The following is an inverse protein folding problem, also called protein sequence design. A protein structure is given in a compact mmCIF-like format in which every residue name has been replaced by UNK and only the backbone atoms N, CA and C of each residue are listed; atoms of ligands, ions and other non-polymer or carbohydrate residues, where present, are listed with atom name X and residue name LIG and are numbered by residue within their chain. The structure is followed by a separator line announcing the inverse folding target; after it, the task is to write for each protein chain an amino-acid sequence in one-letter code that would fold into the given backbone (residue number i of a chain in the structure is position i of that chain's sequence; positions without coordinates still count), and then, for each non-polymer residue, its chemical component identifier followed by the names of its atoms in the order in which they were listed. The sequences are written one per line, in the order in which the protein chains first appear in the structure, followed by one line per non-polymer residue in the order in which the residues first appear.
data_IF_680494764838
#
_entry.id   IF_680494764838
#
_cell.length_a   1.000
_cell.length_b   1.000
_cell.length_c   1.000
_cell.angle_alpha   90.00
_cell.angle_beta   90.00
_cell.angle_gamma   90.00
#
_symmetry.space_group_name_H-M   'P 1'
#
loop_
_entity.id
_entity.type
_entity.pdbx_description
1 polymer ?
#
# COMPACT_ATOMS: atom_id res chain seq x y z
N UNK A 1 -37.20 64.68 43.66
CA UNK A 1 -36.17 64.14 42.45
C UNK A 1 -36.18 64.51 41.39
N UNK A 2 -35.88 65.71 40.80
CA UNK A 2 -35.54 66.52 39.32
C UNK A 2 -35.44 65.23 38.08
N UNK A 3 -36.71 66.16 37.45
CA UNK A 3 -36.87 64.89 36.06
C UNK A 3 -35.86 65.02 35.20
N UNK A 4 -34.37 65.66 35.40
CA UNK A 4 -33.47 65.67 34.88
C UNK A 4 -32.79 64.56 34.99
N UNK A 5 -32.53 63.97 37.28
CA UNK A 5 -31.68 63.28 37.59
C UNK A 5 -32.44 61.87 37.05
N UNK A 6 -33.70 61.42 36.55
CA UNK A 6 -34.44 60.44 36.25
C UNK A 6 -34.19 59.91 34.62
N UNK A 7 -33.74 61.06 33.74
CA UNK A 7 -33.38 60.90 32.38
C UNK A 7 -31.89 60.27 32.33
N UNK A 8 -31.00 61.14 33.17
CA UNK A 8 -29.83 61.02 33.42
C UNK A 8 -29.48 59.28 33.63
N UNK A 9 -30.46 58.97 34.91
CA UNK A 9 -30.08 57.41 35.64
C UNK A 9 -30.64 56.44 34.45
N UNK A 10 -31.52 56.65 33.74
CA UNK A 10 -32.36 55.88 32.65
C UNK A 10 -31.03 55.59 31.75
N UNK A 11 -30.81 56.63 31.23
CA UNK A 11 -29.80 57.17 30.42
C UNK A 11 -28.31 56.13 30.58
N UNK A 12 -28.40 56.30 31.60
CA UNK A 12 -26.90 55.89 32.36
C UNK A 12 -27.01 54.01 32.49
N UNK A 13 -28.06 53.71 33.09
CA UNK A 13 -28.77 52.12 33.40
C UNK A 13 -28.77 51.76 31.36
N UNK A 14 -28.77 52.58 30.36
CA UNK A 14 -28.78 51.77 29.25
C UNK A 14 -27.26 52.05 28.35
N UNK A 15 -26.47 52.84 29.28
CA UNK A 15 -25.50 52.67 28.67
C UNK A 15 -24.65 51.43 29.06
N UNK A 16 -24.71 51.22 30.57
CA UNK A 16 -23.90 49.92 31.22
C UNK A 16 -24.62 48.89 30.72
N UNK A 17 -25.83 48.54 30.63
CA UNK A 17 -26.49 47.46 29.94
C UNK A 17 -26.16 47.32 28.38
N UNK A 18 -26.28 47.86 27.68
CA UNK A 18 -25.32 48.11 26.26
C UNK A 18 -23.87 47.70 26.48
N UNK A 19 -22.92 48.36 27.31
CA UNK A 19 -21.96 47.92 27.28
C UNK A 19 -21.75 46.70 28.08
N UNK A 20 -22.70 45.92 29.26
CA UNK A 20 -22.51 44.41 29.23
C UNK A 20 -23.06 43.36 27.87
N UNK A 21 -24.25 43.87 27.70
CA UNK A 21 -24.43 43.28 26.64
C UNK A 21 -23.16 43.02 25.21
N UNK A 22 -22.83 43.82 24.68
CA UNK A 22 -21.29 43.92 24.41
C UNK A 22 -20.50 43.56 24.84
N UNK A 23 -19.82 43.49 25.90
CA UNK A 23 -19.12 42.46 26.47
C UNK A 23 -19.33 41.14 26.67
N UNK A 24 -20.76 40.40 27.02
CA UNK A 24 -21.64 39.28 27.27
C UNK A 24 -21.47 38.67 25.81
N UNK A 25 -21.22 39.98 24.60
CA UNK A 25 -21.25 39.23 23.08
C UNK A 25 -19.92 38.58 22.63
N UNK A 26 -19.29 38.76 23.38
CA UNK A 26 -17.73 38.26 22.84
C UNK A 26 -17.63 37.33 23.19
N UNK A 27 -17.38 36.39 22.24
CA UNK A 27 -16.77 35.09 22.56
C UNK A 27 -18.15 33.47 23.23
N UNK A 28 -18.92 33.47 22.28
CA UNK A 28 -18.98 31.86 21.88
C UNK A 28 -17.38 31.07 21.80
N UNK A 29 -17.13 30.14 22.30
CA UNK A 29 -15.74 29.76 22.22
C UNK A 29 -15.66 28.94 21.00
N UNK A 30 -14.62 29.67 20.44
CA UNK A 30 -13.94 29.25 18.81
C UNK A 30 -13.79 27.79 19.22
N UNK A 31 -14.43 26.48 18.97
CA UNK A 31 -14.05 25.33 19.20
C UNK A 31 -13.90 24.91 17.77
N UNK A 32 -12.98 24.30 17.25
CA UNK A 32 -12.53 23.70 16.22
C UNK A 32 -12.10 22.05 16.34
N UNK A 33 -13.09 21.62 15.85
CA UNK A 33 -13.76 20.11 15.64
C UNK A 33 -12.45 19.26 14.47
N UNK A 34 -12.04 18.15 15.03
CA UNK A 34 -11.09 17.38 14.12
C UNK A 34 -11.50 15.92 14.28
N UNK A 35 -11.92 15.50 12.93
CA UNK A 35 -12.25 13.81 13.09
C UNK A 35 -11.72 13.51 12.11
N UNK A 36 -10.40 12.25 12.80
CA UNK A 36 -9.90 11.79 12.54
C UNK A 36 -9.94 10.17 11.87
N UNK A 37 -9.82 9.66 10.64
CA UNK A 37 -9.74 8.54 10.73
C UNK A 37 -8.34 7.65 9.92
N UNK A 38 -8.23 6.66 10.25
CA UNK A 38 -6.90 5.74 10.59
C UNK A 38 -7.49 4.32 10.50
N UNK A 39 -7.60 4.31 8.81
CA UNK A 39 -7.38 3.07 7.72
C UNK A 39 -6.64 2.17 8.39
N UNK A 40 -5.79 2.28 8.74
CA UNK A 40 -4.44 1.41 9.42
C UNK A 40 -3.52 2.21 10.59
N UNK A 41 -3.50 1.80 11.52
CA UNK A 41 -2.21 2.42 12.45
C UNK A 41 -0.52 1.82 12.00
N UNK A 42 -0.25 0.93 11.64
CA UNK A 42 0.38 0.37 11.18
C UNK A 42 2.24 1.41 10.93
N UNK A 43 1.44 2.30 9.97
CA UNK A 43 3.01 3.73 10.24
C UNK A 43 2.90 4.02 11.26
N UNK A 44 1.71 5.00 11.67
CA UNK A 44 1.69 5.09 13.02
C UNK A 44 2.12 4.66 14.37
N UNK A 45 2.82 3.17 14.41
CA UNK A 45 3.55 2.63 15.51
C UNK A 45 4.57 2.91 15.49
N UNK A 46 5.44 3.36 14.40
CA UNK A 46 6.68 4.05 14.23
C UNK A 46 6.95 5.31 14.53
N UNK A 47 7.80 5.58 15.39
CA UNK A 47 8.22 6.83 16.51
C UNK A 47 8.45 7.85 15.61
N UNK A 48 8.83 7.51 14.35
CA UNK A 48 9.65 9.11 13.45
C UNK A 48 8.15 9.58 12.59
N UNK A 49 7.34 8.51 11.96
CA UNK A 49 6.12 8.73 11.28
C UNK A 49 5.25 9.46 12.12
N UNK A 50 5.05 8.87 13.15
CA UNK A 50 4.27 9.62 13.61
C UNK A 50 4.26 10.64 14.33
N UNK A 51 5.79 10.97 14.81
CA UNK A 51 5.97 12.64 15.40
C UNK A 51 6.28 13.31 14.58
N UNK A 52 6.35 13.43 12.98
CA UNK A 52 6.40 13.55 11.78
C UNK A 52 4.91 14.38 11.52
N UNK A 53 3.84 13.27 11.53
CA UNK A 53 2.08 13.49 11.27
C UNK A 53 2.01 14.39 12.48
N UNK A 54 1.86 13.73 13.84
CA UNK A 54 1.66 14.86 14.85
C UNK A 54 1.82 16.37 14.67
N UNK A 55 3.28 16.84 14.91
CA UNK A 55 4.16 17.75 14.24
C UNK A 55 3.19 18.53 13.14
N UNK A 56 2.73 17.77 12.17
CA UNK A 56 1.92 18.35 11.13
C UNK A 56 0.62 18.89 11.32
N UNK A 57 -0.30 17.89 11.97
CA UNK A 57 -1.25 18.12 12.73
C UNK A 57 -1.32 19.42 13.49
N UNK A 58 -0.63 19.43 14.60
CA UNK A 58 -0.26 20.44 15.59
C UNK A 58 -0.55 21.85 14.51
N UNK A 59 0.43 21.86 13.85
CA UNK A 59 0.39 23.31 12.94
C UNK A 59 -0.51 24.01 12.18
N UNK A 60 -1.13 22.51 11.94
CA UNK A 60 -2.77 23.12 11.00
C UNK A 60 -3.88 23.27 11.67
N UNK A 61 -3.53 22.79 13.60
CA UNK A 61 -4.71 22.88 14.14
C UNK A 61 -4.28 24.48 15.12
N UNK A 62 -3.17 24.81 15.12
CA UNK A 62 -2.48 26.46 15.78
C UNK A 62 -2.77 27.38 14.70
N UNK A 63 -2.37 27.09 12.86
CA UNK A 63 -2.99 27.79 11.97
C UNK A 63 -4.26 28.46 11.74
N UNK A 64 -5.58 27.99 12.76
CA UNK A 64 -7.05 28.13 13.20
C UNK A 64 -7.33 29.13 14.49
N UNK A 65 -6.27 29.27 15.27
CA UNK A 65 -6.10 29.74 16.64
C UNK A 65 -7.41 29.75 17.50
N UNK A 66 -7.71 28.71 17.70
CA UNK A 66 -9.19 27.87 18.62
C UNK A 66 -8.81 28.06 19.65
N UNK A 67 -9.94 27.89 20.28
CA UNK A 67 -10.26 27.85 21.96
C UNK A 67 -10.43 26.90 22.61
N UNK A 68 -10.83 25.94 22.06
CA UNK A 68 -11.15 24.44 22.30
C UNK A 68 -10.45 23.71 21.35
N UNK A 69 -9.57 22.52 21.25
CA UNK A 69 -9.70 21.11 20.09
C UNK A 69 -10.62 20.29 20.63
N UNK A 70 -11.73 20.33 19.95
CA UNK A 70 -12.01 18.55 20.31
C UNK A 70 -11.60 17.32 18.83
N UNK A 71 -11.29 16.65 19.30
CA UNK A 71 -10.63 15.42 18.27
C UNK A 71 -11.53 13.98 18.79
N UNK A 72 -11.88 13.91 17.25
CA UNK A 72 -12.51 12.18 17.64
C UNK A 72 -11.94 11.48 16.24
N UNK A 73 -11.48 9.89 16.72
CA UNK A 73 -10.86 9.32 15.82
C UNK A 73 -11.55 8.07 15.71
N UNK A 74 -11.98 8.02 14.57
CA UNK A 74 -11.98 6.69 13.64
C UNK A 74 -11.39 5.95 13.28
N UNK A 75 -10.99 4.37 13.96
CA UNK A 75 -10.22 3.46 13.72
C UNK A 75 -10.74 2.35 13.84
N UNK A 76 -9.79 1.32 13.17
CA UNK A 76 -10.37 -0.45 13.31
C UNK A 76 -10.53 -0.14 15.19
N UNK A 77 -11.42 -1.70 15.10
CA UNK A 77 -11.16 -2.22 16.50
C UNK A 77 -9.66 -2.79 17.52
N UNK A 78 -9.63 -2.13 18.68
CA UNK A 78 -8.88 -2.60 19.15
C UNK A 78 -7.35 -1.28 18.89
N UNK A 79 -7.36 -0.44 18.17
CA UNK A 79 -6.58 0.12 17.98
C UNK A 79 -6.06 0.89 19.58
N UNK A 80 -7.10 1.58 19.94
CA UNK A 80 -7.02 2.59 21.18
C UNK A 80 -8.81 2.63 22.01
N UNK A 81 -8.59 2.21 23.32
CA UNK A 81 -9.86 2.71 24.28
C UNK A 81 -10.04 3.98 23.76
N UNK A 82 -9.12 5.12 23.30
CA UNK A 82 -9.22 6.44 23.64
C UNK A 82 -9.79 6.94 22.37
N UNK A 83 -11.10 7.11 22.39
CA UNK A 83 -12.00 7.66 20.64
C UNK A 83 -12.05 9.18 20.80
N UNK A 84 -11.44 9.80 22.04
CA UNK A 84 -11.97 10.69 21.91
C UNK A 84 -11.26 12.08 22.93
N UNK A 85 -10.66 13.09 22.56
CA UNK A 85 -9.57 14.24 23.47
C UNK A 85 -10.29 15.83 22.99
N UNK A 86 -10.47 16.47 24.31
CA UNK A 86 -10.92 17.93 24.27
C UNK A 86 -9.68 18.36 24.86
N UNK A 87 -9.57 19.52 24.47
CA UNK A 87 -8.09 20.43 25.11
C UNK A 87 -8.54 22.18 24.98
N UNK A 88 -8.74 22.79 26.04
CA UNK A 88 -9.53 24.13 26.36
C UNK A 88 -7.77 24.98 26.59
N UNK A 89 -7.77 26.27 25.83
CA UNK A 89 -6.97 27.22 26.26
C UNK A 89 -7.36 27.64 27.53
N UNK A 90 -6.15 27.68 28.28
CA UNK A 90 -5.98 28.49 29.58
C UNK A 90 -6.29 30.15 29.72
N UNK A 91 -7.24 30.40 30.25
CA UNK A 91 -7.31 32.07 30.16
C UNK A 91 -5.90 33.04 30.35
N UNK A 92 -5.24 32.03 31.22
CA UNK A 92 -3.71 32.75 30.97
C UNK A 92 -2.63 31.95 30.87
N UNK A 93 -2.68 30.97 30.20
CA UNK A 93 -1.91 30.48 29.42
C UNK A 93 -1.46 31.52 28.16
N UNK A 94 0.27 31.72 28.09
CA UNK A 94 0.70 32.10 27.09
C UNK A 94 0.45 31.39 25.62
N UNK A 95 0.53 31.67 24.34
CA UNK A 95 0.56 31.67 23.75
C UNK A 95 0.88 30.08 23.25
N UNK A 96 2.47 30.58 23.25
CA UNK A 96 3.45 29.24 23.43
C UNK A 96 2.87 27.96 24.45
N UNK A 97 3.05 28.25 25.93
CA UNK A 97 2.10 27.25 26.66
C UNK A 97 1.57 26.28 26.10
N UNK A 98 0.19 26.63 25.40
CA UNK A 98 -0.74 26.01 25.10
C UNK A 98 -0.68 25.29 24.21
N UNK A 99 0.41 25.35 22.61
CA UNK A 99 0.73 25.06 22.03
C UNK A 99 1.68 23.67 22.08
N UNK A 100 2.16 23.99 23.69
CA UNK A 100 2.80 22.79 23.89
C UNK A 100 1.98 22.01 24.63
N UNK A 101 1.25 22.09 25.08
CA UNK A 101 0.40 21.63 25.65
C UNK A 101 -0.73 20.60 24.51
N UNK A 102 -0.73 21.31 23.90
CA UNK A 102 -1.81 20.57 22.52
C UNK A 102 -0.74 19.65 21.71
N UNK A 103 0.36 19.68 21.52
CA UNK A 103 1.18 18.54 20.86
C UNK A 103 1.88 17.89 21.89
N UNK A 104 1.95 17.78 23.15
CA UNK A 104 2.29 16.73 24.18
C UNK A 104 0.57 16.32 23.98
N UNK A 105 -0.50 16.55 24.28
CA UNK A 105 -1.78 15.73 24.05
C UNK A 105 -1.66 15.46 23.22
N UNK A 106 -1.32 15.75 21.87
CA UNK A 106 -1.60 14.87 20.18
C UNK A 106 -0.48 13.61 20.32
N UNK A 107 0.64 14.20 21.33
CA UNK A 107 1.46 12.45 21.20
C UNK A 107 0.82 11.44 22.23
N UNK A 108 0.12 12.30 23.32
CA UNK A 108 -0.14 10.89 24.24
C UNK A 108 -1.55 9.89 23.31
N UNK A 109 -2.57 11.06 22.38
CA UNK A 109 -3.36 10.54 21.97
C UNK A 109 -3.17 9.72 20.65
N UNK A 110 -2.29 10.04 20.08
CA UNK A 110 -1.55 8.91 18.44
C UNK A 110 -0.41 8.17 19.42
N UNK A 111 -0.45 7.80 20.67
CA UNK A 111 0.59 6.75 21.37
C UNK A 111 -0.67 5.45 20.53
N UNK A 112 0.32 4.42 20.04
CA UNK A 112 -0.47 3.03 19.62
C UNK A 112 0.74 2.28 20.28
N UNK A 113 0.39 0.84 20.42
CA UNK A 113 1.37 0.02 21.49
C UNK A 113 1.15 -0.86 20.13
N UNK A 114 0.02 -1.26 19.46
CA UNK A 114 -0.18 -2.55 18.72
C UNK A 114 -0.31 -2.03 17.47
N UNK A 115 0.09 -2.86 16.24
CA UNK A 115 -0.06 -2.18 14.87
C UNK A 115 -1.76 -3.36 14.76
N UNK A 116 -2.73 -2.49 13.78
CA UNK A 116 -4.19 -3.28 13.36
C UNK A 116 -4.08 -3.27 12.36
N UNK A 117 -4.29 -4.45 11.52
CA UNK A 117 -4.60 -4.41 10.08
C UNK A 117 -5.69 -4.85 10.00
N UNK A 118 -7.76 -4.33 9.59
CA UNK A 118 -8.62 -4.44 9.64
C UNK A 118 -8.61 -5.06 8.04
N UNK A 119 -9.45 -5.91 7.98
CA UNK A 119 -9.98 -6.83 6.59
C UNK A 119 -10.55 -5.96 5.94
N UNK A 120 -10.56 -6.07 4.55
CA UNK A 120 -10.76 -5.22 3.90
C UNK A 120 -12.48 -4.82 3.76
N UNK A 121 -13.42 -5.65 4.79
CA UNK A 121 -15.17 -5.41 4.70
C UNK A 121 -15.11 -4.35 5.91
N UNK A 122 -14.06 -4.47 7.28
CA UNK A 122 -14.33 -3.42 8.11
C UNK A 122 -13.53 -2.50 7.62
N UNK A 123 -12.80 -2.41 7.07
CA UNK A 123 -12.28 -1.14 6.30
C UNK A 123 -13.44 -0.46 5.81
N UNK A 124 -13.73 -0.71 4.78
CA UNK A 124 -15.16 0.11 4.27
C UNK A 124 -16.38 0.43 4.94
N UNK A 125 -16.57 -0.84 5.99
CA UNK A 125 -17.76 -0.33 6.55
C UNK A 125 -17.22 1.30 7.74
N UNK A 126 -15.32 1.14 8.21
CA UNK A 126 -15.24 2.10 8.93
C UNK A 126 -15.49 3.53 8.22
N UNK A 127 -15.08 3.46 6.95
CA UNK A 127 -14.83 4.67 5.80
C UNK A 127 -16.26 5.14 5.39
N UNK A 128 -17.41 4.44 5.28
CA UNK A 128 -18.82 4.81 5.25
C UNK A 128 -18.80 4.70 6.68
N UNK A 129 -18.30 4.55 8.08
CA UNK A 129 -19.52 5.07 9.37
C UNK A 129 -19.17 6.49 9.47
N UNK A 130 -17.75 6.87 9.00
CA UNK A 130 -17.12 8.06 9.04
C UNK A 130 -17.54 9.00 8.27
N UNK A 131 -17.82 8.69 6.91
CA UNK A 131 -18.54 9.55 6.10
C UNK A 131 -20.16 10.07 6.39
N UNK A 132 -20.63 8.69 7.15
CA UNK A 132 -22.10 8.73 7.11
C UNK A 132 -22.19 9.72 8.46
N UNK A 133 -21.49 9.84 9.39
CA UNK A 133 -21.68 10.02 11.18
C UNK A 133 -20.77 11.44 10.98
N UNK A 134 -20.03 11.95 10.17
CA UNK A 134 -19.33 13.15 10.73
C UNK A 134 -20.31 14.14 9.94
N UNK A 135 -20.66 15.41 10.85
CA UNK A 135 -21.60 16.32 10.65
C UNK A 135 -20.25 17.12 8.96
N UNK A 136 -21.46 17.26 8.38
CA UNK A 136 -20.71 18.67 7.32
C UNK A 136 -20.65 20.14 7.95
N UNK A 137 -19.22 20.32 8.08
CA UNK A 137 -18.73 21.80 8.92
C UNK A 137 -17.72 22.07 8.54
N UNK A 138 -17.96 23.49 7.67
CA UNK A 138 -16.98 24.17 7.36
C UNK A 138 -15.86 25.04 8.28
N UNK A 139 -16.21 24.63 9.17
CA UNK A 139 -14.87 25.48 9.97
C UNK A 139 -14.31 23.98 11.03
N UNK A 140 -14.85 22.75 10.82
CA UNK A 140 -14.22 21.55 11.06
C UNK A 140 -12.95 20.84 10.41
N UNK A 141 -11.99 20.45 10.39
CA UNK A 141 -10.79 19.71 9.67
C UNK A 141 -11.02 17.73 9.67
N UNK A 142 -11.17 17.61 8.38
CA UNK A 142 -11.52 15.77 8.68
C UNK A 142 -9.88 15.86 8.13
N UNK A 143 -9.58 14.33 8.84
CA UNK A 143 -7.92 14.07 8.53
C UNK A 143 -8.23 12.72 8.26
N UNK A 144 -7.71 12.35 7.28
CA UNK A 144 -7.06 10.61 6.78
C UNK A 144 -5.79 10.42 7.37
N UNK A 145 -5.14 9.59 7.80
CA UNK A 145 -3.51 9.20 8.76
C UNK A 145 -3.63 7.82 8.22
N UNK A 146 -2.48 7.69 8.99
CA UNK A 146 -1.68 6.05 8.78
C UNK A 146 -2.05 5.60 7.29
N UNK A 147 -2.10 4.00 7.45
CA UNK A 147 -2.18 3.80 5.68
C UNK A 147 -3.06 2.93 5.53
N UNK A 148 -3.17 2.23 4.04
CA UNK A 148 -3.93 1.60 4.09
C UNK A 148 -3.94 0.18 4.06
N UNK A 149 -4.43 -0.92 4.15
CA UNK A 149 -4.33 -2.27 4.29
C UNK A 149 -3.39 -2.77 3.15
N UNK A 150 -2.70 -3.65 2.70
CA UNK A 150 -1.61 -3.89 1.85
C UNK A 150 -2.91 -5.19 0.45
N UNK A 151 -4.08 -5.25 0.96
CA UNK A 151 -5.25 -5.76 -0.03
C UNK A 151 -6.24 -5.25 -0.04
N UNK A 152 -6.90 -3.63 -0.07
CA UNK A 152 -7.69 -2.95 -0.39
C UNK A 152 -8.05 -2.71 -1.99
N UNK A 153 -8.18 -3.69 -2.38
CA UNK A 153 -8.31 -3.28 -4.22
C UNK A 153 -9.39 -2.56 -4.56
N UNK A 154 -9.42 -1.95 -6.09
CA UNK A 154 -10.03 -1.21 -6.66
C UNK A 154 -11.57 -1.63 -6.93
N UNK A 155 -11.58 -3.12 -6.84
CA UNK A 155 -13.11 -3.56 -6.60
C UNK A 155 -13.84 -3.31 -5.27
N UNK A 156 -12.95 -3.08 -4.11
CA UNK A 156 -13.31 -2.32 -2.65
C UNK A 156 -13.71 -1.19 -2.66
N UNK A 157 -12.62 -0.37 -3.22
CA UNK A 157 -13.12 1.06 -3.59
C UNK A 157 -14.07 1.09 -4.49
N UNK A 158 -14.44 0.75 -5.43
CA UNK A 158 -15.83 1.14 -6.31
C UNK A 158 -16.92 0.60 -5.83
N UNK A 159 -16.80 -0.16 -4.62
CA UNK A 159 -17.66 -0.74 -3.71
C UNK A 159 -18.21 0.12 -2.72
N UNK A 160 -16.99 0.63 -2.23
CA UNK A 160 -17.06 2.09 -0.93
C UNK A 160 -17.35 3.20 -1.54
N UNK A 161 -17.15 3.63 -3.26
CA UNK A 161 -17.90 4.52 -3.89
C UNK A 161 -18.95 4.81 -3.78
N UNK A 162 -20.16 3.39 -4.54
CA UNK A 162 -21.45 2.99 -4.75
C UNK A 162 -21.84 3.36 -3.40
N UNK A 163 -21.37 3.00 -2.36
CA UNK A 163 -22.02 2.98 -1.34
C UNK A 163 -21.99 4.80 -0.18
N UNK A 164 -21.18 5.24 -0.67
CA UNK A 164 -20.93 6.88 -0.57
C UNK A 164 -21.35 7.71 -1.92
N UNK A 165 -21.98 7.36 -2.81
CA UNK A 165 -22.71 8.13 -3.64
C UNK A 165 -23.92 8.52 -3.53
N UNK A 166 -24.36 8.71 -2.52
CA UNK A 166 -25.59 9.62 -2.06
C UNK A 166 -25.39 10.50 -0.99
N UNK A 167 -24.46 10.78 -0.52
CA UNK A 167 -24.26 11.57 0.39
C UNK A 167 -24.29 13.04 -0.17
N UNK A 168 -24.69 13.93 0.82
CA UNK A 168 -25.04 15.32 0.40
C UNK A 168 -23.70 15.96 -0.20
N UNK A 169 -23.06 16.60 -1.17
CA UNK A 169 -21.80 17.49 -1.21
C UNK A 169 -21.61 18.06 0.19
N UNK A 170 -20.15 18.18 0.72
CA UNK A 170 -19.51 19.04 1.57
C UNK A 170 -18.85 20.35 1.06
N UNK A 171 -19.30 20.76 -0.10
CA UNK A 171 -18.53 21.82 -0.54
C UNK A 171 -17.79 22.62 0.56
N UNK A 172 -16.41 22.81 0.09
CA UNK A 172 -15.78 23.96 0.75
C UNK A 172 -14.91 22.71 2.31
N UNK A 173 -15.52 21.76 2.56
CA UNK A 173 -14.69 21.02 4.23
C UNK A 173 -13.75 20.59 3.95
N UNK A 174 -12.54 20.64 4.42
CA UNK A 174 -11.10 20.51 4.25
C UNK A 174 -11.09 18.97 4.58
N UNK A 175 -10.32 18.25 3.91
CA UNK A 175 -9.68 16.90 3.98
C UNK A 175 -8.08 17.04 4.00
N UNK A 176 -7.66 17.39 5.12
CA UNK A 176 -6.13 17.18 5.27
C UNK A 176 -5.81 15.23 5.02
N UNK A 177 -5.11 15.10 4.15
CA UNK A 177 -4.47 13.66 4.16
C UNK A 177 -3.07 13.60 4.14
N UNK A 178 -2.64 12.56 5.02
CA UNK A 178 -0.98 12.03 5.13
C UNK A 178 -0.99 10.30 5.20
N UNK A 179 -1.73 10.08 4.39
CA UNK A 179 -1.66 8.38 4.35
C UNK A 179 -0.16 8.36 3.67
N UNK A 180 0.86 7.31 4.61
CA UNK A 180 2.04 7.25 4.77
C UNK A 180 2.38 5.79 3.49
N UNK A 181 1.84 4.83 3.42
CA UNK A 181 1.52 3.83 2.79
C UNK A 181 0.35 3.92 1.79
N UNK A 182 0.55 3.90 0.36
CA UNK A 182 -0.88 4.11 -0.31
C UNK A 182 -0.69 3.28 -1.59
N UNK A 183 -1.82 2.92 -2.03
CA UNK A 183 -1.36 2.04 -3.45
C UNK A 183 -1.89 3.06 -4.42
N UNK A 184 -1.62 3.48 -5.74
CA UNK A 184 -1.57 4.46 -6.82
C UNK A 184 -3.19 4.39 -7.35
N UNK A 185 -3.55 3.31 -8.02
CA UNK A 185 -4.90 3.71 -8.71
C UNK A 185 -5.78 3.32 -7.69
N UNK A 186 -6.15 2.86 -6.89
CA UNK A 186 -7.10 2.33 -5.90
C UNK A 186 -7.59 3.83 -4.88
N UNK A 187 -6.89 4.64 -4.53
CA UNK A 187 -6.51 4.96 -3.48
C UNK A 187 -6.79 6.82 -3.98
N UNK A 188 -5.65 6.49 -5.12
CA UNK A 188 -6.10 8.36 -6.30
C UNK A 188 -7.32 8.23 -6.64
N UNK A 189 -7.98 6.89 -6.91
CA UNK A 189 -9.51 6.92 -7.40
C UNK A 189 -10.44 7.36 -6.21
N UNK A 190 -10.25 6.76 -5.10
CA UNK A 190 -10.89 6.82 -4.26
C UNK A 190 -11.23 8.91 -3.63
N UNK A 191 -9.59 9.05 -3.69
CA UNK A 191 -9.55 10.94 -3.41
C UNK A 191 -10.28 11.79 -4.54
N UNK A 192 -10.52 11.39 -5.73
CA UNK A 192 -10.74 11.67 -6.75
C UNK A 192 -12.18 11.93 -6.92
N UNK A 193 -12.94 10.78 -6.50
CA UNK A 193 -14.18 10.57 -5.83
C UNK A 193 -14.63 11.72 -4.88
N UNK A 194 -14.00 10.93 -3.65
CA UNK A 194 -14.18 12.73 -2.54
C UNK A 194 -13.81 14.34 -2.76
N UNK A 195 -13.51 14.63 -4.10
CA UNK A 195 -12.83 15.58 -4.10
C UNK A 195 -13.95 16.46 -5.20
N UNK A 196 -14.58 15.16 -6.27
CA UNK A 196 -15.42 15.49 -7.76
C UNK A 196 -16.36 15.56 -6.92
N UNK A 197 -17.09 14.47 -6.23
CA UNK A 197 -18.66 13.66 -5.97
C UNK A 197 -19.25 14.86 -4.75
N UNK A 198 -18.10 14.63 -4.02
CA UNK A 198 -17.98 15.22 -2.31
C UNK A 198 -17.54 16.63 -2.33
N UNK A 199 -16.97 17.43 -3.34
CA UNK A 199 -16.57 18.71 -3.12
C UNK A 199 -15.62 19.15 -2.22
N UNK A 200 -15.12 17.87 -1.51
CA UNK A 200 -14.43 18.20 -0.57
C UNK A 200 -12.25 19.26 -1.11
N UNK A 201 -12.58 19.89 -0.31
CA UNK A 201 -10.74 20.40 -0.36
C UNK A 201 -9.92 19.41 0.29
N UNK A 202 -9.50 18.77 -0.67
CA UNK A 202 -8.25 17.73 -0.28
C UNK A 202 -6.94 18.86 -0.12
N UNK A 203 -6.17 18.34 0.90
CA UNK A 203 -5.07 19.16 1.19
C UNK A 203 -3.83 17.92 1.63
N UNK A 204 -3.08 17.59 0.91
CA UNK A 204 -1.46 16.82 1.44
C UNK A 204 -0.74 17.65 2.59
N UNK A 205 -0.96 16.53 3.61
CA UNK A 205 0.11 16.73 4.86
C UNK A 205 1.63 16.41 3.93
N UNK A 206 2.53 17.18 4.37
CA UNK A 206 4.06 16.57 4.06
C UNK A 206 4.82 16.26 4.64
N UNK A 207 4.69 14.83 4.51
CA UNK A 207 4.55 13.75 5.23
C UNK A 207 5.93 12.47 4.01
N UNK A 208 6.98 11.85 4.74
CA UNK A 208 7.36 11.19 3.94
C UNK A 208 6.77 10.22 3.45
N UNK A 209 6.63 9.69 2.08
CA UNK A 209 6.13 8.72 1.86
C UNK A 209 6.96 7.43 2.06
N UNK A 210 6.50 6.31 2.45
CA UNK A 210 7.20 5.63 3.02
C UNK A 210 7.85 4.23 1.85
N UNK A 211 6.60 4.19 0.91
CA UNK A 211 6.95 3.46 -0.25
C UNK A 211 5.13 2.87 -0.70
N UNK A 212 5.16 2.74 -2.02
CA UNK A 212 3.75 1.99 -2.40
C UNK A 212 3.66 0.52 -1.90
N UNK A 213 2.40 0.04 -1.18
CA UNK A 213 2.39 -1.31 -1.17
C UNK A 213 1.77 -2.76 -1.74
N UNK A 214 2.42 -3.71 -2.04
CA UNK A 214 1.94 -4.17 -3.27
C UNK A 214 0.67 -5.45 -2.28
N UNK A 215 -0.18 -5.55 -3.13
CA UNK A 215 -0.85 -6.50 -2.51
C UNK A 215 -0.71 -7.82 -3.34
N UNK A 216 -0.35 -8.70 -2.68
CA UNK A 216 0.53 -10.50 -3.05
C UNK A 216 -0.79 -11.28 -3.63
N UNK A 217 -1.98 -11.10 -3.45
CA UNK A 217 -2.89 -11.68 -4.52
C UNK A 217 -4.27 -11.46 -5.55
N UNK A 218 -4.31 -9.72 -5.79
CA UNK A 218 -5.25 -8.88 -6.25
C UNK A 218 -5.35 -8.41 -7.04
N UNK A 219 -4.02 -7.51 -7.40
CA UNK A 219 -3.71 -6.22 -7.91
C UNK A 219 -3.49 -6.67 -9.49
N UNK A 220 -4.46 -6.62 -10.47
CA UNK A 220 -3.91 -6.25 -11.68
C UNK A 220 -3.21 -5.36 -12.26
N UNK A 221 -1.58 -6.19 -12.89
CA UNK A 221 -0.47 -5.93 -13.26
C UNK A 221 -0.54 -4.82 -14.12
N UNK A 222 -1.70 -3.66 -13.95
CA UNK A 222 -1.37 -2.55 -14.83
C UNK A 222 0.45 -1.47 -14.65
N UNK A 223 1.01 -2.31 -15.13
CA UNK A 223 2.41 -1.72 -15.80
C UNK A 223 3.88 -2.44 -15.02
N UNK A 224 3.89 -3.29 -14.04
CA UNK A 224 4.68 -4.20 -14.11
C UNK A 224 4.41 -5.42 -14.92
N UNK A 225 5.83 -6.13 -15.24
CA UNK A 225 5.72 -7.22 -15.69
C UNK A 225 5.69 -8.30 -14.77
N UNK A 226 5.20 -9.20 -14.89
CA UNK A 226 5.61 -10.70 -13.99
C UNK A 226 5.96 -11.72 -14.89
N UNK A 227 7.17 -11.87 -14.07
CA UNK A 227 8.06 -12.85 -14.67
C UNK A 227 8.03 -14.54 -13.71
N UNK A 228 7.65 -15.36 -14.38
CA UNK A 228 8.04 -16.87 -14.06
C UNK A 228 9.60 -16.99 -13.96
N UNK A 229 10.02 -17.41 -12.98
CA UNK A 229 11.33 -18.10 -12.46
C UNK A 229 11.43 -19.65 -11.95
N UNK A 230 11.67 -20.55 -12.92
CA UNK A 230 12.09 -22.17 -13.09
C UNK A 230 13.87 -21.88 -12.28
N UNK A 231 14.07 -21.94 -10.88
CA UNK A 231 15.67 -22.51 -10.71
C UNK A 231 15.45 -23.69 -10.52
N UNK A 232 16.94 -24.11 -11.28
CA UNK A 232 17.16 -25.31 -11.19
C UNK A 232 18.58 -26.25 -10.51
N UNK A 233 18.89 -24.38 -10.27
CA UNK A 233 20.41 -24.33 -9.03
C UNK A 233 20.39 -23.46 -7.97
N UNK A 234 20.99 -23.44 -7.30
CA UNK A 234 21.46 -22.35 -6.39
C UNK A 234 22.03 -21.30 -6.87
N UNK A 235 21.35 -19.77 -6.65
CA UNK A 235 22.66 -18.58 -6.48
C UNK A 235 23.32 -18.21 -5.54
N UNK A 236 24.40 -17.76 -6.08
CA UNK A 236 25.26 -17.35 -5.02
C UNK A 236 25.04 -15.79 -4.70
N UNK A 237 24.68 -15.09 -4.20
CA UNK A 237 24.95 -13.54 -3.92
C UNK A 237 24.77 -12.93 -5.07
N UNK A 238 25.99 -13.13 -5.66
CA UNK A 238 26.52 -12.14 -7.35
C UNK A 238 25.47 -12.76 -7.99
N UNK A 239 25.21 -13.98 -8.51
CA UNK A 239 24.36 -14.35 -9.44
C UNK A 239 23.22 -14.41 -9.55
N UNK A 240 22.79 -13.93 -7.70
CA UNK A 240 21.03 -13.48 -8.08
C UNK A 240 20.56 -12.11 -8.50
N UNK A 241 21.91 -11.44 -7.97
CA UNK A 241 22.22 -9.61 -8.53
C UNK A 241 21.96 -10.08 -10.05
N UNK A 242 23.08 -10.40 -10.56
CA UNK A 242 23.09 -10.65 -12.16
C UNK A 242 22.25 -10.95 -12.98
N UNK A 243 21.28 -11.63 -12.15
CA UNK A 243 20.09 -12.68 -12.69
C UNK A 243 18.84 -11.58 -12.61
N UNK A 244 19.13 -10.73 -11.33
CA UNK A 244 17.82 -9.51 -10.95
C UNK A 244 17.82 -8.67 -12.47
N UNK A 245 19.23 -8.22 -12.12
CA UNK A 245 19.41 -6.81 -13.76
C UNK A 245 19.57 -7.35 -14.81
N UNK A 246 19.58 -9.18 -15.44
CA UNK A 246 18.80 -9.37 -16.45
C UNK A 246 17.48 -9.49 -16.86
N UNK A 247 16.79 -9.81 -15.75
CA UNK A 247 15.37 -9.64 -15.96
C UNK A 247 15.13 -8.33 -16.21
N UNK A 248 15.24 -7.53 -15.84
CA UNK A 248 14.84 -5.83 -15.61
C UNK A 248 15.19 -5.11 -17.02
N UNK A 249 16.41 -6.11 -17.76
CA UNK A 249 16.38 -5.52 -18.99
C UNK A 249 15.92 -6.24 -19.81
N UNK A 250 15.29 -7.34 -19.77
CA UNK A 250 14.09 -8.03 -20.78
C UNK A 250 12.70 -7.28 -20.40
N UNK A 251 12.42 -7.22 -19.09
CA UNK A 251 10.92 -7.11 -18.65
C UNK A 251 10.56 -5.62 -18.10
N UNK A 252 11.37 -4.87 -18.18
CA UNK A 252 11.71 -3.61 -17.53
C UNK A 252 12.02 -3.02 -16.21
N UNK A 253 11.99 -2.17 -15.56
CA UNK A 253 13.10 -1.51 -14.39
C UNK A 253 12.33 -2.15 -13.14
N UNK A 254 10.69 -2.04 -13.31
CA UNK A 254 10.08 -3.23 -12.33
C UNK A 254 9.06 -4.21 -12.76
N UNK A 255 9.12 -5.68 -11.87
CA UNK A 255 8.71 -7.02 -12.05
C UNK A 255 8.42 -7.64 -10.88
N UNK A 256 7.37 -8.38 -11.05
CA UNK A 256 7.12 -9.23 -10.00
C UNK A 256 7.66 -11.04 -10.22
N UNK A 257 8.29 -11.19 -9.76
CA UNK A 257 9.25 -12.59 -9.97
C UNK A 257 8.43 -13.58 -8.88
N UNK A 258 7.76 -14.77 -10.13
CA UNK A 258 7.24 -16.20 -9.04
C UNK A 258 8.50 -16.94 -9.15
N UNK A 259 8.69 -17.63 -7.78
CA UNK A 259 9.76 -18.39 -7.89
C UNK A 259 8.94 -20.19 -8.01
N UNK A 260 9.41 -20.97 -8.58
CA UNK A 260 9.48 -22.27 -8.42
C UNK A 260 11.04 -23.01 -7.98
N UNK A 261 10.51 -23.49 -7.57
CA UNK A 261 12.13 -24.40 -6.74
C UNK A 261 11.81 -25.68 -6.70
N UNK A 262 12.85 -26.43 -6.47
CA UNK A 262 12.51 -27.65 -5.73
C UNK A 262 12.55 -27.54 -3.89
N UNK A 263 12.54 -26.36 -3.25
CA UNK A 263 13.10 -25.83 -2.17
C UNK A 263 11.93 -25.14 -1.42
N UNK A 264 12.13 -24.81 0.08
CA UNK A 264 11.24 -23.98 0.59
C UNK A 264 11.17 -22.69 -0.34
N UNK A 265 11.38 -22.25 -1.47
CA UNK A 265 11.55 -20.93 -2.07
C UNK A 265 10.32 -21.04 -2.79
N UNK A 266 9.58 -22.49 -3.04
CA UNK A 266 9.02 -22.63 -4.14
C UNK A 266 7.34 -21.88 -3.88
N UNK A 267 7.00 -21.85 -4.86
CA UNK A 267 5.76 -20.58 -4.63
C UNK A 267 5.80 -19.38 -4.59
N UNK A 268 6.93 -18.82 -3.83
CA UNK A 268 6.97 -18.08 -3.23
C UNK A 268 6.79 -16.50 -4.36
N UNK A 269 6.56 -15.42 -4.01
CA UNK A 269 6.87 -14.10 -4.51
C UNK A 269 7.24 -13.10 -4.12
N UNK A 270 7.88 -12.23 -5.12
CA UNK A 270 8.59 -10.68 -4.29
C UNK A 270 8.26 -9.96 -5.88
N UNK A 271 7.89 -8.46 -5.72
CA UNK A 271 8.42 -7.36 -6.26
C UNK A 271 10.08 -7.05 -6.22
N UNK A 272 10.64 -6.73 -7.42
CA UNK A 272 11.80 -6.17 -7.60
C UNK A 272 11.54 -4.73 -8.13
N UNK A 273 12.01 -3.68 -7.47
CA UNK A 273 12.13 -2.41 -7.97
C UNK A 273 13.56 -1.30 -7.96
N UNK A 274 14.39 -2.18 -7.33
CA UNK A 274 15.55 -1.54 -6.51
C UNK A 274 16.81 -1.40 -7.98
N UNK A 275 17.77 -0.76 -7.95
CA UNK A 275 19.06 -0.67 -8.66
C UNK A 275 19.57 -1.79 -8.04
N UNK A 276 20.19 -2.70 -8.84
CA UNK A 276 20.78 -3.93 -8.23
C UNK A 276 22.08 -3.47 -7.24
N UNK A 277 22.68 -2.27 -7.40
CA UNK A 277 23.82 -2.34 -6.35
C UNK A 277 23.74 -1.82 -4.85
N UNK A 278 22.19 -1.89 -4.51
CA UNK A 278 22.29 -1.05 -2.68
C UNK A 278 21.42 -2.32 -1.54
N UNK A 279 20.70 -3.31 -2.20
CA UNK A 279 19.50 -3.50 -1.40
C UNK A 279 20.45 -4.67 -1.18
N UNK A 280 19.85 -5.51 0.32
CA UNK A 280 19.67 -6.85 0.58
C UNK A 280 18.83 -7.76 -0.35
N UNK A 281 19.36 -9.13 -0.87
CA UNK A 281 18.77 -9.75 -1.84
C UNK A 281 17.31 -10.41 -1.07
N UNK A 282 16.34 -10.28 -1.74
CA UNK A 282 15.43 -10.76 -1.71
C UNK A 282 15.49 -12.41 -0.69
N UNK A 283 14.80 -12.23 0.44
CA UNK A 283 14.68 -14.08 0.89
C UNK A 283 14.62 -14.96 0.69
N UNK A 284 13.30 -15.28 -0.73
CA UNK A 284 13.47 -16.36 -1.36
C UNK A 284 14.49 -16.82 -2.38
N UNK A 285 15.57 -15.80 -2.61
CA UNK A 285 16.62 -16.15 -3.66
C UNK A 285 17.71 -16.88 -2.73
N UNK A 286 18.12 -16.52 -1.36
CA UNK A 286 18.66 -17.13 -0.73
C UNK A 286 18.55 -18.26 0.06
N UNK A 287 17.14 -18.96 -0.68
CA UNK A 287 16.58 -20.38 0.18
C UNK A 287 16.63 -21.25 -0.93
N UNK A 288 17.49 -21.13 -2.25
CA UNK A 288 17.21 -21.69 -3.41
C UNK A 288 17.81 -23.22 -3.22
N UNK A 289 16.90 -24.22 -3.81
CA UNK A 289 17.89 -25.71 -3.85
C UNK A 289 17.63 -26.16 -5.06
N UNK A 290 18.96 -26.61 -5.36
CA UNK A 290 19.43 -27.56 -6.76
C UNK A 290 17.98 -28.50 -6.84
N UNK A 291 17.74 -28.26 -8.14
CA UNK A 291 16.51 -29.29 -8.81
C UNK A 291 17.09 -30.61 -9.16
N UNK A 292 16.26 -31.67 -8.81
CA UNK A 292 16.90 -33.04 -9.34
C UNK A 292 15.96 -33.38 -10.64
N UNK A 293 16.19 -34.08 -11.67
CA UNK A 293 15.65 -34.71 -12.35
C UNK A 293 14.07 -34.97 -12.61
N UNK A 294 13.53 -35.43 -11.11
CA UNK A 294 12.71 -35.68 -10.90
C UNK A 294 11.84 -34.54 -10.46
N UNK A 295 11.89 -33.75 -9.83
CA UNK A 295 11.64 -32.05 -9.82
C UNK A 295 11.23 -31.44 -10.92
N UNK A 296 12.00 -31.40 -12.19
CA UNK A 296 12.09 -30.84 -13.34
C UNK A 296 10.08 -30.81 -13.84
N UNK A 297 9.24 -32.62 -13.71
CA UNK A 297 8.38 -32.77 -13.89
C UNK A 297 6.67 -32.12 -12.99
N UNK A 298 7.36 -31.61 -11.88
CA UNK A 298 6.29 -31.36 -10.60
C UNK A 298 6.78 -29.73 -11.36
N UNK A 299 8.31 -29.16 -11.70
CA UNK A 299 8.01 -27.56 -11.59
C UNK A 299 7.40 -27.17 -13.06
N UNK A 300 7.57 -28.23 -14.42
CA UNK A 300 6.72 -28.16 -15.81
C UNK A 300 5.25 -27.89 -15.30
N UNK A 301 4.89 -29.00 -14.83
CA UNK A 301 2.96 -29.01 -14.55
C UNK A 301 3.05 -28.04 -13.80
N UNK A 302 3.48 -27.04 -12.66
CA UNK A 302 3.56 -25.95 -12.02
C UNK A 302 3.18 -25.04 -12.92
N UNK A 303 4.20 -24.55 -13.87
CA UNK A 303 4.15 -23.46 -14.69
C UNK A 303 2.96 -23.78 -15.69
N UNK A 304 2.89 -24.97 -16.08
CA UNK A 304 1.80 -25.04 -17.25
C UNK A 304 0.09 -24.50 -16.06
N UNK A 305 0.12 -24.96 -15.08
CA UNK A 305 -1.22 -24.98 -14.40
C UNK A 305 -1.23 -23.23 -14.01
N UNK A 306 -0.37 -23.09 -13.90
CA UNK A 306 -0.35 -21.30 -13.01
C UNK A 306 -0.57 -20.53 -14.78
N UNK A 307 0.09 -20.91 -15.95
CA UNK A 307 -0.24 -20.45 -17.37
C UNK A 307 -1.37 -20.25 -17.53
N UNK A 308 -1.85 -21.69 -17.40
CA UNK A 308 -3.55 -21.92 -17.47
C UNK A 308 -4.43 -20.92 -16.76
N UNK A 309 -4.44 -20.68 -15.91
CA UNK A 309 -5.34 -19.54 -14.72
C UNK A 309 -5.17 -18.62 -15.42
N UNK A 310 -3.63 -18.12 -15.80
CA UNK A 310 -2.98 -16.48 -15.98
C UNK A 310 -3.84 -16.15 -17.99
N UNK A 311 -4.89 -16.06 -17.79
CA UNK A 311 -5.55 -15.17 -18.88
C UNK A 311 -5.82 -13.93 -19.12
N UNK A 312 -5.20 -13.31 -18.25
CA UNK A 312 -5.13 -11.81 -18.49
C UNK A 312 -3.68 -10.73 -18.45
N UNK A 313 -3.47 -10.99 -19.74
CA UNK A 313 -2.23 -10.31 -20.06
C UNK A 313 -1.24 -10.32 -20.95
N UNK A 314 -0.13 -9.37 -21.29
CA UNK A 314 0.37 -9.48 -22.56
C UNK A 314 1.78 -10.94 -22.19
N UNK A 315 2.12 -11.65 -23.27
CA UNK A 315 2.95 -12.81 -23.42
C UNK A 315 3.95 -12.71 -21.87
N UNK A 316 3.92 -14.00 -21.21
CA UNK A 316 4.31 -14.03 -19.77
C UNK A 316 6.04 -14.65 -20.84
N UNK A 317 7.03 -13.99 -19.21
CA UNK A 317 8.19 -14.51 -19.30
C UNK A 317 8.48 -15.78 -18.59
N UNK A 318 8.90 -16.72 -19.00
CA UNK A 318 9.59 -17.75 -18.21
C UNK A 318 10.90 -18.08 -17.86
N UNK A 319 11.68 -17.77 -17.11
CA UNK A 319 12.77 -18.23 -16.84
C UNK A 319 13.14 -19.16 -16.45
N UNK A 320 13.96 -19.90 -16.87
CA UNK A 320 14.71 -21.40 -16.65
C UNK A 320 15.91 -20.96 -16.04
N UNK A 321 16.74 -21.03 -14.80
CA UNK A 321 17.42 -20.62 -14.32
C UNK A 321 18.49 -21.76 -13.43
N UNK A 322 19.69 -21.55 -14.52
CA UNK A 322 20.64 -22.85 -13.65
C UNK A 322 21.06 -23.70 -14.79
N UNK A 323 21.42 -24.98 -14.41
CA UNK A 323 22.20 -26.32 -15.40
C UNK A 323 20.87 -26.70 -15.00
N UNK A 324 20.51 -27.69 -15.83
CA UNK A 324 19.50 -28.97 -16.19
C UNK A 324 20.20 -29.79 -15.23
N UNK A 325 19.52 -30.66 -14.44
CA UNK A 325 19.85 -32.12 -13.70
C UNK A 325 19.77 -33.38 -14.29
N UNK A 326 21.30 -33.80 -14.06
CA UNK A 326 21.35 -35.09 -14.61
C UNK A 326 20.40 -36.00 -15.00
N UNK A 327 20.70 -36.76 -16.12
CA UNK A 327 19.17 -38.11 -16.22
C UNK A 327 19.71 -39.00 -15.02
N UNK A 328 19.07 -39.81 -14.86
CA UNK A 328 19.03 -40.92 -13.52
C UNK A 328 19.44 -42.22 -14.49
N UNK A 329 20.10 -43.25 -14.70
CA UNK A 329 20.57 -44.07 -15.53
C UNK A 329 19.05 -44.87 -15.83
N UNK A 330 18.52 -44.35 -17.02
CA UNK A 330 17.22 -44.92 -18.03
C UNK A 330 17.89 -45.17 -19.81
N UNK A 331 16.96 -45.51 -20.07
CA UNK A 331 17.26 -45.82 -21.65
C UNK A 331 16.69 -44.39 -22.22
N UNK A 332 17.89 -44.23 -23.51
CA UNK A 332 17.72 -42.63 -23.92
C UNK A 332 15.99 -42.41 -24.74
N UNK A 333 15.54 -43.87 -24.95
CA UNK A 333 14.39 -43.48 -25.30
C UNK A 333 12.97 -42.37 -24.76
N UNK A 334 13.10 -42.92 -23.54
CA UNK A 334 12.26 -42.63 -22.75
C UNK A 334 12.54 -41.44 -21.43
N UNK A 335 13.23 -41.07 -21.65
CA UNK A 335 14.10 -39.71 -20.98
C UNK A 335 13.49 -38.32 -20.89
N UNK A 336 12.54 -38.38 -21.33
CA UNK A 336 11.92 -37.01 -21.86
C UNK A 336 10.38 -36.65 -21.42
N UNK A 337 9.92 -37.90 -22.39
CA UNK A 337 8.59 -38.25 -22.20
C UNK A 337 7.94 -38.22 -21.01
N UNK A 338 9.02 -38.76 -19.70
CA UNK A 338 8.31 -39.15 -18.30
C UNK A 338 8.34 -37.93 -17.83
N UNK A 339 8.89 -36.77 -18.33
CA UNK A 339 8.94 -35.27 -17.25
C UNK A 339 7.58 -35.23 -17.71
N UNK A 340 7.17 -34.46 -18.70
CA UNK A 340 5.53 -34.08 -19.02
C UNK A 340 5.19 -34.64 -20.41
N UNK A 341 3.71 -35.35 -20.15
CA UNK A 341 3.06 -35.67 -20.98
C UNK A 341 3.04 -34.97 -22.39
N UNK A 342 2.91 -36.30 -23.51
CA UNK A 342 2.64 -35.09 -24.74
C UNK A 342 1.82 -34.15 -24.72
N UNK A 343 0.57 -34.55 -24.24
CA UNK A 343 -0.61 -33.77 -24.17
C UNK A 343 -0.43 -32.37 -23.08
N UNK A 344 0.65 -32.49 -21.83
CA UNK A 344 0.85 -31.29 -21.37
C UNK A 344 1.74 -30.34 -22.53
N UNK A 345 2.68 -30.65 -23.15
CA UNK A 345 3.51 -29.86 -24.06
C UNK A 345 3.01 -29.53 -24.67
N UNK A 346 2.11 -30.03 -25.38
CA UNK A 346 1.13 -29.64 -26.24
C UNK A 346 0.24 -28.34 -26.16
N UNK A 347 0.14 -28.27 -24.87
CA UNK A 347 -0.60 -27.19 -24.35
C UNK A 347 0.50 -25.81 -24.26
N UNK A 348 1.61 -26.35 -24.07
CA UNK A 348 2.79 -25.14 -23.56
C UNK A 348 3.19 -24.78 -24.83
N UNK A 349 2.72 -25.41 -25.54
CA UNK A 349 2.98 -24.74 -27.23
C UNK A 349 1.74 -24.13 -27.94
N UNK A 350 0.77 -24.49 -27.12
CA UNK A 350 -0.68 -23.20 -27.75
C UNK A 350 -0.27 -21.78 -26.83
N UNK A 351 0.32 -22.02 -25.65
CA UNK A 351 0.40 -20.79 -24.95
C UNK A 351 0.87 -19.57 -25.60
N UNK A 352 0.84 -18.57 -25.37
CA UNK A 352 1.82 -17.64 -26.10
C UNK A 352 2.62 -17.04 -25.25
N UNK A 353 3.97 -17.79 -24.56
CA UNK A 353 4.85 -17.77 -23.45
C UNK A 353 6.77 -17.50 -24.06
N UNK A 354 7.14 -16.62 -23.45
CA UNK A 354 8.66 -16.62 -23.96
C UNK A 354 9.02 -17.24 -23.06
N UNK A 355 9.74 -18.43 -23.42
CA UNK A 355 11.03 -19.24 -22.33
C UNK A 355 12.41 -18.23 -22.74
N UNK A 356 13.43 -18.35 -21.15
CA UNK A 356 14.14 -17.78 -21.69
C UNK A 356 15.20 -18.80 -20.63
N UNK A 357 15.76 -19.58 -21.33
CA UNK A 357 16.88 -20.40 -20.12
C UNK A 357 18.18 -19.27 -20.31
N UNK A 358 18.62 -19.02 -18.59
CA UNK A 358 19.63 -18.39 -18.23
C UNK A 358 20.67 -18.69 -17.10
N UNK A 359 21.64 -19.20 -17.66
CA UNK A 359 22.59 -19.14 -17.11
C UNK A 359 23.73 -18.32 -16.42
N UNK A 360 23.70 -18.02 -14.98
CA UNK A 360 24.75 -17.15 -14.73
C UNK A 360 26.34 -17.45 -14.15
N UNK A 361 26.70 -16.63 -15.57
CA UNK A 361 28.24 -16.62 -15.31
C UNK A 361 29.05 -18.06 -15.43
N UNK A 362 28.00 -19.26 -16.07
CA UNK A 362 28.48 -20.33 -16.26
C UNK A 362 28.49 -20.96 -17.80
N UNK A 363 29.45 -21.84 -17.60
CA UNK A 363 29.35 -22.69 -19.37
C UNK A 363 28.26 -23.30 -19.80
N UNK A 364 27.73 -23.67 -20.75
CA UNK A 364 26.34 -24.73 -20.90
C UNK A 364 27.28 -25.71 -21.28
N UNK A 365 26.99 -26.87 -20.54
CA UNK A 365 26.98 -28.17 -20.68
C UNK A 365 26.58 -28.61 -21.40
N UNK A 366 26.96 -29.67 -22.03
CA UNK A 366 25.91 -30.71 -23.03
C UNK A 366 24.49 -31.22 -22.53
N UNK A 367 24.39 -31.38 -21.49
CA UNK A 367 22.94 -31.75 -20.75
C UNK A 367 22.06 -30.48 -20.76
N UNK A 368 22.94 -29.34 -20.85
CA UNK A 368 22.46 -28.12 -21.02
C UNK A 368 21.33 -27.81 -22.67
N UNK A 369 22.51 -28.24 -23.64
CA UNK A 369 22.05 -28.56 -25.09
C UNK A 369 21.24 -29.23 -25.54
N UNK A 370 21.33 -30.68 -24.74
CA UNK A 370 20.18 -31.51 -25.24
C UNK A 370 18.96 -31.36 -24.68
N UNK A 371 18.88 -30.80 -23.53
CA UNK A 371 17.49 -30.04 -23.15
C UNK A 371 17.10 -29.00 -23.66
N UNK A 372 17.87 -27.91 -23.95
CA UNK A 372 17.24 -26.94 -24.91
C UNK A 372 17.18 -27.33 -26.08
N UNK A 373 18.01 -28.34 -26.77
CA UNK A 373 17.44 -28.94 -28.30
C UNK A 373 15.83 -29.38 -28.00
N UNK A 374 16.10 -30.73 -26.64
CA UNK A 374 14.46 -30.92 -26.79
C UNK A 374 13.37 -29.94 -26.83
N UNK A 375 13.67 -28.81 -26.14
CA UNK A 375 12.23 -28.21 -25.70
C UNK A 375 12.14 -27.34 -26.91
N UNK A 376 13.46 -27.02 -28.02
CA UNK A 376 13.40 -25.97 -29.12
C UNK A 376 12.62 -26.96 -30.22
N UNK A 377 13.19 -28.05 -30.68
CA UNK A 377 13.21 -28.74 -31.75
C UNK A 377 11.86 -29.55 -31.56
N UNK A 378 12.19 -30.55 -30.62
CA UNK A 378 11.01 -31.60 -30.59
C UNK A 378 9.82 -31.22 -29.98
N UNK A 379 9.55 -30.23 -28.92
CA UNK A 379 8.48 -29.67 -28.31
C UNK A 379 7.98 -27.94 -28.61
N UNK A 380 8.90 -27.88 -29.56
CA UNK A 380 8.31 -26.85 -30.63
C UNK A 380 8.61 -25.06 -29.65
N UNK A 381 8.63 -25.42 -28.39
CA UNK A 381 8.66 -24.30 -27.88
C UNK A 381 9.75 -23.56 -28.15
N UNK A 382 9.07 -21.84 -27.90
CA UNK A 382 9.78 -20.68 -28.17
C UNK A 382 11.08 -20.33 -26.76
N UNK A 383 12.19 -20.86 -27.00
CA UNK A 383 13.41 -20.80 -26.00
C UNK A 383 14.39 -20.07 -26.06
N UNK A 384 15.15 -19.28 -25.85
CA UNK A 384 15.34 -18.34 -26.05
C UNK A 384 17.46 -18.08 -25.03
N UNK A 385 18.22 -18.28 -25.38
CA UNK A 385 19.48 -18.76 -24.50
C UNK A 385 20.35 -16.96 -24.24
N UNK A 386 21.06 -16.55 -23.00
CA UNK A 386 21.56 -16.18 -22.90
C UNK A 386 23.16 -16.17 -23.20
N UNK A 387 23.43 -17.23 -23.62
CA UNK A 387 24.44 -18.26 -24.04
C UNK A 387 24.93 -18.63 -25.32
N UNK A 388 25.54 -18.80 -26.25
CA UNK A 388 25.93 -19.31 -27.32
C UNK A 388 26.40 -20.69 -26.81
N UNK A 389 26.18 -21.80 -28.17
CA UNK A 389 26.95 -22.76 -28.36
C UNK A 389 28.06 -23.29 -28.46
#
# INVERSE_FOLDING_TARGET
MSRRKIILTILGLLIVGVVIVLLSSKSSEEILRVYVLIPTNESMTDSLHRESFITQLHQKIIEKQPHVVELQLYAPPHVTSQSYLKIRRGYMQGKNMWSQTLLDSLRAFFSFDTAVVPSSGELSSLMRTFFQNVPYDRNALLVLAGSFPPCYTSSHVAKLIEELQGLTPRSGQIVLYGIQAMRKTPEERLLSFLQDSLHLKLKRLSLPLTAWRPCPETEEFEGNAVVYSMFLDRLSNTEARDFLHYVQNVTGEEFRMVIWNDGPANGSAFLWSGQASDTALPPPLTRLRKATFFSLSFLFRQCLDTLRKDTLGPTPYIFLVGHFPPYPRVPMGAKFERLVSPKEWDEFRKLNARFLHYLPSKKPTTIDSEYVNVLRVYRKLKIETNYNY
#
